data_IF_367423954644
#
_entry.id   IF_367423954644
#
_cell.length_a   1.000
_cell.length_b   1.000
_cell.length_c   1.000
_cell.angle_alpha   90.00
_cell.angle_beta   90.00
_cell.angle_gamma   90.00
#
_symmetry.space_group_name_H-M   'P 1'
#
loop_
_entity.id
_entity.type
_entity.pdbx_description
1 polymer ?
#
# COMPACT_ATOMS: atom_id res chain seq x y z
N UNK A 1 -8.67 27.59 -40.47
CA UNK A 1 -7.39 28.49 -40.45
C UNK A 1 -6.69 27.16 -40.90
N UNK A 2 -5.53 26.88 -41.68
CA UNK A 2 -4.01 26.18 -41.93
C UNK A 2 -2.87 26.69 -41.45
N UNK A 3 -2.60 26.02 -40.35
CA UNK A 3 -1.31 26.35 -39.58
C UNK A 3 -0.26 25.95 -40.68
N UNK A 4 1.09 26.98 -41.12
CA UNK A 4 1.94 26.36 -42.07
C UNK A 4 2.91 25.79 -41.32
N UNK A 5 3.56 24.39 -41.74
CA UNK A 5 4.36 23.58 -41.20
C UNK A 5 5.75 24.21 -41.17
N UNK A 6 6.23 24.75 -42.75
CA UNK A 6 7.65 25.02 -42.64
C UNK A 6 7.92 26.19 -42.56
N UNK A 7 7.33 27.02 -41.75
CA UNK A 7 7.66 28.25 -41.28
C UNK A 7 8.80 28.08 -40.17
N UNK A 8 9.66 29.22 -40.69
CA UNK A 8 11.11 28.59 -39.80
C UNK A 8 10.46 29.64 -38.22
N UNK A 9 10.98 28.93 -37.08
CA UNK A 9 10.63 28.90 -36.24
C UNK A 9 12.07 29.35 -34.97
N UNK A 10 12.22 30.55 -33.94
CA UNK A 10 13.01 30.49 -33.19
C UNK A 10 12.94 29.54 -32.39
N UNK A 11 14.27 28.38 -31.65
CA UNK A 11 13.94 27.62 -30.48
C UNK A 11 13.33 28.15 -29.42
N UNK A 12 12.43 27.66 -28.97
CA UNK A 12 11.44 28.26 -27.74
C UNK A 12 12.38 28.21 -26.28
N UNK A 13 13.27 27.68 -26.07
CA UNK A 13 14.49 27.56 -24.98
C UNK A 13 15.26 28.23 -25.66
N UNK A 14 15.38 29.00 -26.54
CA UNK A 14 15.91 30.33 -26.96
C UNK A 14 17.62 29.75 -26.89
N UNK A 15 18.36 28.93 -27.61
CA UNK A 15 19.47 28.27 -27.92
C UNK A 15 19.95 28.63 -28.70
N UNK A 16 19.43 30.02 -29.78
CA UNK A 16 20.17 30.63 -30.53
C UNK A 16 19.95 30.41 -32.13
N UNK A 17 19.63 28.58 -32.04
CA UNK A 17 19.13 28.15 -33.57
C UNK A 17 17.39 28.81 -33.67
N UNK A 18 17.26 30.00 -35.34
CA UNK A 18 16.30 30.75 -35.45
C UNK A 18 15.65 30.19 -36.62
N UNK A 19 15.93 28.90 -37.44
CA UNK A 19 15.29 28.47 -38.74
C UNK A 19 15.45 27.28 -38.51
N UNK A 20 14.06 27.11 -37.26
CA UNK A 20 13.61 25.84 -37.24
C UNK A 20 12.48 25.21 -37.72
N UNK A 21 11.94 24.83 -38.74
CA UNK A 21 10.70 24.29 -39.26
C UNK A 21 9.43 23.92 -38.21
N UNK A 22 8.36 24.45 -38.24
CA UNK A 22 7.50 24.17 -36.84
C UNK A 22 7.40 22.91 -36.65
N UNK A 23 7.53 22.01 -37.96
CA UNK A 23 7.45 20.44 -37.70
C UNK A 23 8.34 19.94 -37.66
N UNK A 24 9.20 20.61 -37.12
CA UNK A 24 10.96 19.65 -37.01
C UNK A 24 10.93 20.11 -35.56
N UNK A 25 10.57 21.04 -34.55
CA UNK A 25 10.49 21.77 -33.55
C UNK A 25 10.24 20.97 -32.36
N UNK A 26 9.28 19.69 -32.38
CA UNK A 26 9.44 18.86 -31.58
C UNK A 26 10.89 17.71 -31.87
N UNK A 27 11.87 17.54 -33.03
CA UNK A 27 13.00 17.07 -32.85
C UNK A 27 13.92 17.52 -32.17
N UNK A 28 13.92 19.12 -32.76
CA UNK A 28 14.60 20.28 -32.14
C UNK A 28 15.38 19.81 -30.49
N UNK A 29 14.11 20.06 -29.64
CA UNK A 29 13.80 19.76 -28.49
C UNK A 29 14.20 18.38 -28.21
N UNK A 30 14.79 17.37 -28.79
CA UNK A 30 15.02 15.92 -28.37
C UNK A 30 16.94 16.50 -28.43
N UNK A 31 17.28 17.12 -29.28
CA UNK A 31 18.86 17.56 -29.23
C UNK A 31 19.09 18.99 -28.61
N UNK A 32 18.20 19.62 -28.56
CA UNK A 32 18.27 20.86 -28.00
C UNK A 32 19.44 20.97 -26.47
N UNK A 33 20.80 21.77 -26.58
CA UNK A 33 21.26 21.63 -25.49
C UNK A 33 20.54 22.80 -23.95
N UNK A 34 19.60 23.47 -24.41
CA UNK A 34 19.20 23.84 -23.39
C UNK A 34 17.58 23.51 -23.30
N UNK A 35 17.69 22.27 -23.68
CA UNK A 35 16.61 21.25 -22.89
C UNK A 35 16.13 20.87 -21.94
N UNK A 36 15.30 20.74 -20.65
CA UNK A 36 15.42 20.48 -19.59
C UNK A 36 14.37 18.80 -19.82
N UNK A 37 15.20 18.21 -19.40
CA UNK A 37 15.21 16.71 -19.69
C UNK A 37 14.38 16.32 -17.98
N UNK A 38 13.39 15.52 -18.19
CA UNK A 38 13.12 14.55 -16.85
C UNK A 38 13.91 13.74 -16.53
N UNK A 39 14.16 13.09 -15.48
CA UNK A 39 15.19 11.81 -15.26
C UNK A 39 14.45 10.56 -15.94
N UNK A 40 15.26 9.69 -16.16
CA UNK A 40 14.78 8.62 -17.09
C UNK A 40 14.37 7.85 -15.52
N UNK A 41 14.48 7.69 -14.52
CA UNK A 41 13.70 7.25 -13.24
C UNK A 41 12.20 8.10 -12.85
N UNK A 42 11.77 8.99 -13.81
CA UNK A 42 10.31 9.91 -13.10
C UNK A 42 9.50 8.66 -12.93
N UNK A 43 9.35 7.48 -14.18
CA UNK A 43 8.05 6.87 -13.41
C UNK A 43 8.52 5.70 -12.22
N UNK A 44 9.13 5.73 -11.68
CA UNK A 44 9.43 5.00 -9.80
C UNK A 44 9.75 5.96 -9.16
N UNK A 45 9.42 7.56 -9.54
CA UNK A 45 9.12 8.80 -8.16
C UNK A 45 10.48 9.84 -8.33
N UNK A 46 11.55 9.41 -8.96
CA UNK A 46 12.23 10.90 -9.60
C UNK A 46 11.69 12.00 -9.79
N UNK A 47 12.17 12.81 -9.40
CA UNK A 47 11.52 14.62 -9.71
C UNK A 47 12.17 15.19 -10.25
N UNK A 48 13.70 14.97 -10.12
CA UNK A 48 14.73 16.00 -11.12
C UNK A 48 14.21 15.72 -12.68
N UNK A 49 14.57 17.09 -12.54
CA UNK A 49 14.49 17.76 -13.95
C UNK A 49 15.90 18.79 -14.13
N UNK A 50 16.60 18.31 -15.48
CA UNK A 50 17.73 19.43 -15.75
C UNK A 50 17.98 19.43 -17.41
N UNK A 51 18.96 20.07 -17.75
CA UNK A 51 19.74 20.08 -18.97
C UNK A 51 20.57 18.58 -18.88
N UNK A 52 21.12 18.46 -20.09
CA UNK A 52 21.81 17.10 -20.70
C UNK A 52 22.91 16.71 -19.56
N UNK A 53 23.88 17.74 -19.57
CA UNK A 53 25.47 17.58 -18.51
C UNK A 53 24.89 17.33 -16.90
N UNK A 54 23.88 18.30 -16.56
CA UNK A 54 23.41 18.22 -15.18
C UNK A 54 22.36 16.65 -14.99
N UNK A 55 21.71 16.79 -16.10
CA UNK A 55 20.78 15.11 -15.92
C UNK A 55 22.04 14.04 -15.63
N UNK A 56 22.61 13.85 -16.64
CA UNK A 56 23.77 12.89 -17.09
C UNK A 56 25.04 12.83 -15.28
N UNK A 57 25.04 13.88 -14.58
CA UNK A 57 25.52 13.27 -13.60
C UNK A 57 24.65 13.65 -12.63
N UNK A 58 23.41 14.02 -12.39
CA UNK A 58 22.60 13.60 -11.58
C UNK A 58 22.47 12.13 -11.45
N UNK A 59 22.47 11.44 -12.64
CA UNK A 59 22.19 9.90 -12.90
C UNK A 59 23.24 8.98 -12.32
N UNK A 60 24.19 9.35 -12.60
CA UNK A 60 25.60 8.72 -11.66
C UNK A 60 25.27 9.11 -9.93
N UNK A 61 25.33 9.99 -9.77
CA UNK A 61 25.25 10.26 -8.15
C UNK A 61 24.26 10.22 -7.69
N UNK A 62 23.21 10.08 -8.29
CA UNK A 62 21.41 9.82 -7.61
C UNK A 62 21.49 8.31 -7.44
N UNK A 63 22.36 6.98 -7.99
CA UNK A 63 22.07 5.43 -8.02
C UNK A 63 21.56 4.73 -6.70
N UNK A 64 21.70 5.41 -5.34
CA UNK A 64 21.37 5.28 -4.51
C UNK A 64 19.66 5.56 -3.91
N UNK A 65 19.64 6.74 -4.60
CA UNK A 65 18.18 6.96 -4.13
C UNK A 65 17.09 6.53 -4.99
N UNK A 66 17.77 6.23 -6.57
CA UNK A 66 16.79 5.41 -7.55
C UNK A 66 17.00 4.22 -7.47
N UNK A 67 17.63 3.27 -6.74
CA UNK A 67 17.93 1.96 -5.62
C UNK A 67 16.58 1.51 -5.09
N UNK A 68 16.62 2.92 -3.82
CA UNK A 68 15.65 3.03 -2.90
C UNK A 68 14.28 3.17 -3.71
N UNK A 69 14.17 3.72 -4.54
CA UNK A 69 12.75 4.05 -5.39
C UNK A 69 12.45 2.92 -5.95
N UNK A 70 13.08 2.12 -6.70
CA UNK A 70 13.10 0.93 -7.15
C UNK A 70 12.28 -0.27 -6.01
N UNK A 71 13.00 -0.45 -5.20
CA UNK A 71 13.17 -1.36 -4.24
C UNK A 71 11.78 -1.00 -3.35
N UNK A 72 11.45 0.60 -3.17
CA UNK A 72 10.11 0.86 -2.81
C UNK A 72 8.84 0.54 -3.75
N UNK A 73 9.19 0.36 -5.52
CA UNK A 73 8.47 0.23 -5.87
C UNK A 73 7.74 -1.30 -6.59
N UNK A 74 9.01 -2.33 -6.26
CA UNK A 74 9.07 -3.15 -6.34
C UNK A 74 7.73 -4.15 -5.58
N UNK A 75 8.39 -3.69 -3.84
CA UNK A 75 7.44 -4.08 -2.81
C UNK A 75 5.78 -3.65 -2.93
N UNK A 76 5.99 -2.59 -3.59
CA UNK A 76 4.68 -2.24 -3.85
C UNK A 76 3.82 -2.84 -4.92
N UNK A 77 4.49 -3.41 -6.00
CA UNK A 77 4.30 -4.26 -7.05
C UNK A 77 3.70 -5.94 -5.92
N UNK A 78 4.75 -6.31 -5.42
CA UNK A 78 4.45 -7.80 -5.07
C UNK A 78 3.22 -7.40 -3.75
N UNK A 79 3.23 -6.18 -3.52
CA UNK A 79 1.90 -5.92 -2.39
C UNK A 79 0.28 -6.16 -3.29
N UNK A 80 0.56 -5.23 -4.51
CA UNK A 80 -0.88 -5.38 -5.77
C UNK A 80 -0.86 -7.07 -5.79
N UNK A 81 0.14 -7.66 -5.72
CA UNK A 81 -0.01 -8.99 -6.32
C UNK A 81 -0.62 -10.19 -5.43
N UNK A 82 -0.44 -9.41 -4.34
CA UNK A 82 -0.91 -10.63 -2.72
C UNK A 82 -2.50 -10.59 -2.56
N UNK A 83 -3.41 -9.91 -3.05
CA UNK A 83 -4.36 -10.06 -3.21
C UNK A 83 -5.16 -9.82 -4.23
N UNK A 84 -5.69 -11.24 -4.22
CA UNK A 84 -6.88 -11.85 -5.59
C UNK A 84 -8.42 -11.37 -4.71
N UNK A 85 -9.25 -10.83 -5.96
CA UNK A 85 -10.53 -10.24 -5.51
C UNK A 85 -10.91 -10.26 -4.05
N UNK A 86 -10.52 -9.41 -3.27
CA UNK A 86 -10.17 -8.93 -1.56
C UNK A 86 -9.69 -9.92 -0.90
N UNK A 87 -8.97 -11.13 -1.34
CA UNK A 87 -8.71 -11.46 -0.19
C UNK A 87 -7.11 -11.82 -0.35
N UNK A 88 -6.89 -11.13 1.21
CA UNK A 88 -5.36 -10.99 1.91
C UNK A 88 -5.06 -12.64 2.87
N UNK A 89 -4.24 -12.55 2.59
CA UNK A 89 -3.45 -13.89 3.59
C UNK A 89 -2.07 -13.47 4.01
N UNK A 90 -2.21 -13.35 5.17
CA UNK A 90 -0.88 -12.83 6.42
C UNK A 90 -0.37 -14.15 6.79
N UNK A 91 0.85 -14.53 6.33
CA UNK A 91 1.83 -15.08 7.21
C UNK A 91 2.56 -14.88 7.99
N UNK A 92 2.51 -15.12 9.48
CA UNK A 92 3.03 -14.56 10.62
C UNK A 92 3.90 -16.02 11.40
N UNK A 93 5.61 -15.62 10.84
CA UNK A 93 6.60 -16.27 10.84
C UNK A 93 7.24 -16.16 12.02
N UNK A 94 7.61 -16.98 12.94
CA UNK A 94 8.45 -17.06 13.96
C UNK A 94 7.47 -16.33 15.31
N UNK A 95 6.59 -17.00 15.33
CA UNK A 95 5.39 -16.61 16.28
C UNK A 95 6.01 -16.81 17.62
N UNK A 96 6.68 -18.21 18.22
CA UNK A 96 6.63 -17.80 19.50
C UNK A 96 7.65 -16.83 19.84
N UNK A 97 8.70 -16.68 18.90
CA UNK A 97 9.69 -15.25 19.68
C UNK A 97 9.11 -14.10 19.70
N UNK A 98 8.03 -13.45 18.23
CA UNK A 98 7.83 -12.70 18.01
C UNK A 98 6.11 -12.60 20.17
N UNK A 99 5.79 -13.70 20.20
CA UNK A 99 5.13 -13.72 21.48
C UNK A 99 5.62 -13.10 22.57
N UNK A 100 7.17 -14.21 22.82
CA UNK A 100 8.13 -13.97 24.12
C UNK A 100 8.21 -12.45 23.50
N UNK A 101 8.75 -12.34 23.12
CA UNK A 101 9.12 -10.55 23.14
C UNK A 101 7.98 -9.64 23.12
N UNK A 102 7.15 -9.73 22.94
CA UNK A 102 5.52 -8.77 23.03
C UNK A 102 5.26 -8.85 24.70
N UNK A 103 5.49 -10.21 25.50
CA UNK A 103 5.26 -10.92 26.54
C UNK A 103 6.42 -9.67 27.49
N UNK A 104 7.41 -9.65 27.12
CA UNK A 104 8.59 -9.07 27.84
C UNK A 104 8.60 -7.77 27.94
N UNK A 105 7.79 -6.90 26.65
CA UNK A 105 8.00 -6.05 26.82
C UNK A 105 7.28 -5.23 27.63
N UNK A 106 6.89 -3.90 28.09
CA UNK A 106 6.58 -3.10 29.21
C UNK A 106 5.65 -1.99 27.80
N UNK A 107 5.86 -2.16 26.79
CA UNK A 107 5.14 -1.66 25.81
C UNK A 107 3.95 -2.61 24.96
N UNK A 108 2.76 -2.48 24.70
CA UNK A 108 2.03 -3.41 23.72
C UNK A 108 2.50 -3.15 22.50
N UNK A 109 2.82 -4.32 21.88
CA UNK A 109 4.08 -4.38 20.89
C UNK A 109 2.96 -5.13 19.70
N UNK A 110 2.54 -3.95 18.53
CA UNK A 110 2.36 -4.17 17.41
C UNK A 110 2.70 -4.74 16.51
N UNK A 111 2.24 -5.64 15.47
CA UNK A 111 3.22 -6.49 14.50
C UNK A 111 1.90 -5.72 13.12
N UNK A 112 2.67 -5.71 12.27
CA UNK A 112 2.05 -5.08 11.20
C UNK A 112 2.18 -5.94 9.50
N UNK A 113 1.22 -6.15 8.55
CA UNK A 113 1.48 -7.36 7.70
C UNK A 113 2.03 -6.02 6.95
N UNK A 114 2.25 -6.52 5.55
CA UNK A 114 2.25 -5.55 4.06
C UNK A 114 1.32 -4.83 3.64
N UNK A 115 1.30 -4.00 3.33
CA UNK A 115 0.18 -3.42 2.87
C UNK A 115 -0.64 -4.32 2.22
N UNK A 116 -1.89 -4.43 1.74
CA UNK A 116 -2.34 -5.09 0.72
C UNK A 116 -3.58 -4.08 -0.04
N UNK A 117 -4.07 -4.36 -1.62
CA UNK A 117 -4.73 -3.76 -2.04
C UNK A 117 -6.68 -4.51 -2.16
N UNK A 118 -7.75 -3.80 -2.11
CA UNK A 118 -8.85 -4.75 -1.99
C UNK A 118 -9.00 -5.56 -3.70
N UNK A 119 -8.56 -4.65 -4.80
CA UNK A 119 -8.24 -5.37 -5.90
C UNK A 119 -7.24 -4.11 -6.50
N UNK A 120 -7.20 -4.51 -8.19
CA UNK A 120 -6.17 -3.69 -8.75
C UNK A 120 -5.65 -2.48 -8.43
N UNK A 121 -6.93 -1.58 -8.47
CA UNK A 121 -7.47 -0.24 -8.35
C UNK A 121 -8.48 0.01 -6.88
N UNK A 122 -8.04 -0.71 -5.84
CA UNK A 122 -9.08 -0.77 -4.80
C UNK A 122 -8.45 0.39 -3.89
N UNK A 123 -9.16 0.31 -2.61
CA UNK A 123 -8.25 0.86 -1.50
C UNK A 123 -7.54 -0.22 -0.82
N UNK A 124 -6.76 0.47 -0.24
CA UNK A 124 -5.21 0.37 0.16
C UNK A 124 -5.57 -0.12 1.85
N UNK A 125 -5.07 -1.55 2.09
CA UNK A 125 -4.87 -1.47 3.19
C UNK A 125 -4.08 -2.53 4.48
N UNK A 126 -3.71 -2.63 5.44
CA UNK A 126 -2.86 -3.54 6.29
C UNK A 126 -3.38 -4.04 7.46
N UNK A 127 -3.42 -5.53 7.94
CA UNK A 127 -3.67 -5.54 9.27
C UNK A 127 -2.62 -4.99 10.33
N UNK A 128 -2.78 -4.97 11.42
CA UNK A 128 -2.46 -4.90 12.47
C UNK A 128 -2.94 -5.92 13.99
N UNK A 129 -1.61 -6.83 14.65
CA UNK A 129 -2.31 -7.53 15.65
C UNK A 129 -1.36 -7.13 16.64
N UNK A 130 -1.45 -7.56 17.80
CA UNK A 130 -1.18 -7.98 19.12
C UNK A 130 -1.42 -9.36 19.48
N UNK A 131 0.38 -9.95 19.83
CA UNK A 131 0.15 -11.34 19.84
C UNK A 131 -0.58 -11.54 21.44
N UNK A 132 0.14 -10.62 21.84
CA UNK A 132 0.06 -10.90 23.41
C UNK A 132 -1.50 -10.13 23.75
N UNK A 133 -2.39 -9.73 22.72
CA UNK A 133 -3.51 -8.57 23.54
C UNK A 133 -3.39 -7.67 23.61
N UNK A 134 -4.47 -6.76 23.17
CA UNK A 134 -4.96 -5.22 23.66
C UNK A 134 -6.51 -4.72 24.18
N UNK A 135 -5.96 -3.80 24.83
CA UNK A 135 -7.62 -3.55 25.64
C UNK A 135 -8.09 -4.08 26.08
N UNK A 136 -9.71 -4.56 25.77
CA UNK A 136 -10.46 -5.66 26.74
C UNK A 136 -9.28 -7.43 26.29
N UNK A 137 -8.53 -7.12 25.56
CA UNK A 137 -7.99 -8.56 25.09
C UNK A 137 -6.82 -8.95 25.85
N UNK A 138 -6.02 -7.92 26.58
CA UNK A 138 -4.91 -7.96 27.07
C UNK A 138 -4.12 -9.36 27.88
N UNK A 139 -3.64 -9.97 27.54
CA UNK A 139 -2.90 -11.11 28.11
C UNK A 139 -3.83 -12.05 28.11
N UNK A 140 -4.49 -12.30 27.27
CA UNK A 140 -5.78 -13.37 27.40
C UNK A 140 -6.07 -13.81 25.83
N UNK A 141 -5.67 -13.12 24.65
CA UNK A 141 -6.38 -13.10 23.31
C UNK A 141 -5.45 -12.49 22.47
N UNK A 142 -5.09 -13.14 21.13
CA UNK A 142 -4.79 -13.01 20.43
C UNK A 142 -5.79 -11.49 19.98
N UNK A 143 -5.25 -9.95 19.33
CA UNK A 143 -5.96 -8.98 18.88
C UNK A 143 -5.84 -8.72 17.67
N UNK A 144 -6.65 -8.20 17.07
CA UNK A 144 -6.64 -8.02 15.52
C UNK A 144 -7.39 -6.73 14.97
N UNK A 145 -6.89 -6.06 13.97
CA UNK A 145 -7.05 -5.04 13.55
C UNK A 145 -7.35 -4.67 11.72
N UNK A 146 -7.55 -3.45 10.99
CA UNK A 146 -7.67 -3.42 9.83
C UNK A 146 -7.45 -1.77 10.12
N UNK A 147 -6.43 -1.31 9.16
CA UNK A 147 -6.18 0.37 8.71
C UNK A 147 -5.78 0.39 7.33
N UNK A 148 -7.39 1.08 7.06
CA UNK A 148 -7.47 1.82 5.56
C UNK A 148 -6.37 3.51 5.59
N UNK A 149 -5.20 2.28 4.69
CA UNK A 149 -3.88 3.42 3.90
C UNK A 149 -4.66 4.79 3.03
N UNK A 150 -3.90 5.54 3.19
CA UNK A 150 -3.91 6.49 1.86
C UNK A 150 -3.56 5.50 0.54
N UNK A 151 -4.52 5.47 -0.47
CA UNK A 151 -3.97 5.09 -1.70
C UNK A 151 -3.66 5.50 -2.93
N UNK A 152 -3.39 5.44 -3.85
CA UNK A 152 -3.14 6.61 -5.44
C UNK A 152 -4.78 6.07 -5.74
N UNK A 153 -5.12 5.54 -5.62
CA UNK A 153 -6.74 5.46 -6.36
C UNK A 153 -7.51 6.14 -5.42
N UNK A 154 -7.31 6.24 -4.45
CA UNK A 154 -8.80 7.10 -3.42
C UNK A 154 -9.37 7.92 -3.74
N UNK A 155 -8.89 8.75 -5.07
CA UNK A 155 -9.61 10.00 -5.37
C UNK A 155 -10.96 9.56 -6.48
N UNK A 156 -10.70 7.91 -6.67
CA UNK A 156 -11.94 7.06 -7.56
C UNK A 156 -12.83 6.13 -7.08
N UNK A 157 -12.52 6.04 -5.83
CA UNK A 157 -13.25 5.06 -4.80
C UNK A 157 -14.34 5.86 -3.94
N UNK A 158 -15.48 4.91 -3.57
CA UNK A 158 -16.65 5.25 -2.56
C UNK A 158 -16.39 6.05 -1.26
N UNK A 159 -16.60 6.75 -0.46
CA UNK A 159 -16.30 7.18 0.47
C UNK A 159 -17.56 7.76 1.06
N UNK A 160 -17.61 7.12 2.67
CA UNK A 160 -16.86 6.34 3.74
C UNK A 160 -16.67 5.05 2.84
N UNK A 161 -15.33 4.19 3.91
CA UNK A 161 -15.74 2.76 2.72
C UNK A 161 -17.14 2.29 4.13
N UNK A 162 -17.50 1.16 3.02
CA UNK A 162 -18.54 0.55 3.70
C UNK A 162 -18.44 -1.05 3.17
N UNK A 163 -17.52 -1.69 2.44
CA UNK A 163 -17.30 -3.20 2.21
C UNK A 163 -16.88 -4.06 3.92
N UNK A 164 -18.22 -4.87 3.99
CA UNK A 164 -17.24 -6.17 5.10
C UNK A 164 -16.65 -6.80 4.61
N UNK A 165 -16.36 -6.81 5.79
CA UNK A 165 -14.82 -7.18 6.18
C UNK A 165 -14.51 -8.82 6.96
N UNK A 166 -14.46 -9.54 7.21
CA UNK A 166 -14.40 -10.77 7.13
C UNK A 166 -12.64 -11.50 7.75
N UNK A 167 -12.59 -11.33 8.81
CA UNK A 167 -11.26 -12.35 9.28
C UNK A 167 -11.03 -13.46 9.37
N UNK A 168 -10.21 -14.39 9.02
CA UNK A 168 -9.75 -15.61 9.86
C UNK A 168 -8.65 -15.92 10.05
N UNK A 169 -9.04 -16.48 11.29
CA UNK A 169 -7.49 -17.18 11.86
C UNK A 169 -7.51 -18.08 11.19
N UNK A 170 -6.69 -18.68 10.86
CA UNK A 170 -6.68 -20.23 9.75
C UNK A 170 -6.03 -21.11 10.73
N UNK A 171 -7.32 -22.41 11.13
CA UNK A 171 -6.67 -23.67 11.17
C UNK A 171 -5.95 -24.17 9.95
N UNK A 172 -5.06 -24.78 10.54
CA UNK A 172 -3.48 -25.69 9.99
C UNK A 172 -3.88 -27.20 9.79
N UNK A 173 -5.12 -27.76 10.28
CA UNK A 173 -4.90 -28.81 10.51
C UNK A 173 -6.44 -29.69 9.68
N UNK A 174 -6.60 -30.77 9.70
CA UNK A 174 -7.54 -30.97 8.82
C UNK A 174 -8.95 -30.83 8.85
N UNK A 175 -9.29 -30.50 9.67
CA UNK A 175 -10.48 -30.39 10.32
C UNK A 175 -11.30 -29.00 9.66
N UNK A 176 -10.00 -28.20 9.42
CA UNK A 176 -9.78 -26.67 9.03
C UNK A 176 -11.41 -25.61 9.80
N UNK A 177 -11.07 -26.33 11.04
CA UNK A 177 -11.94 -25.11 11.87
C UNK A 177 -11.52 -23.66 12.22
N UNK A 178 -11.46 -22.63 11.22
CA UNK A 178 -11.03 -21.63 11.13
C UNK A 178 -12.02 -20.73 12.06
N UNK A 179 -11.13 -19.59 13.05
CA UNK A 179 -11.84 -18.93 13.59
C UNK A 179 -12.16 -17.67 12.82
N UNK A 180 -13.39 -16.79 12.97
CA UNK A 180 -14.27 -16.02 11.81
C UNK A 180 -14.30 -14.91 12.92
N UNK A 181 -14.53 -13.47 12.42
CA UNK A 181 -14.74 -12.17 13.24
C UNK A 181 -15.28 -11.99 12.17
N UNK A 182 -16.07 -10.96 12.05
CA UNK A 182 -16.99 -10.37 10.69
C UNK A 182 -17.28 -8.29 11.39
N UNK A 183 -16.51 -7.34 10.03
CA UNK A 183 -16.58 -6.05 10.70
C UNK A 183 -17.10 -5.41 9.66
N UNK A 184 -18.44 -5.06 9.73
CA UNK A 184 -18.79 -4.21 8.79
C UNK A 184 -19.11 -2.50 9.37
N UNK A 185 -18.92 -1.98 8.25
CA UNK A 185 -19.10 -0.37 8.47
C UNK A 185 -20.27 0.41 9.32
N UNK A 186 -20.75 0.29 9.92
CA UNK A 186 -21.51 0.85 10.51
C UNK A 186 -22.07 1.85 11.60
N UNK A 187 -22.76 2.84 11.82
CA UNK A 187 -22.71 3.73 12.32
C UNK A 187 -22.96 4.06 13.89
N UNK A 188 -22.71 2.56 14.60
CA UNK A 188 -22.80 2.18 16.16
C UNK A 188 -21.59 2.42 16.28
N UNK A 189 -20.45 2.32 15.36
CA UNK A 189 -19.01 1.79 15.46
C UNK A 189 -18.39 3.23 15.95
N UNK A 190 -17.70 3.12 17.09
CA UNK A 190 -16.74 4.40 17.63
C UNK A 190 -15.61 4.86 16.81
N UNK A 191 -15.62 6.13 16.46
CA UNK A 191 -14.68 7.02 15.99
C UNK A 191 -14.78 6.86 14.49
N UNK A 192 -16.23 6.63 13.88
CA UNK A 192 -16.24 5.86 12.60
C UNK A 192 -15.66 6.73 10.89
N UNK A 193 -15.80 8.57 11.45
CA UNK A 193 -15.36 9.22 10.70
C UNK A 193 -14.17 9.17 10.30
N UNK A 194 -13.24 8.65 11.28
CA UNK A 194 -11.54 8.77 11.26
C UNK A 194 -10.96 7.07 11.19
N UNK A 195 -11.99 6.65 11.08
CA UNK A 195 -11.59 4.95 10.81
C UNK A 195 -11.78 4.29 8.96
N UNK A 196 -13.16 5.41 8.43
CA UNK A 196 -13.89 4.87 6.99
C UNK A 196 -13.80 5.64 6.50
N UNK A 197 -13.36 7.35 6.42
CA UNK A 197 -13.37 7.86 5.78
C UNK A 197 -11.83 8.40 4.41
N UNK A 198 -12.24 9.18 3.90
CA UNK A 198 -10.88 9.27 2.74
C UNK A 198 -9.62 9.26 3.62
N UNK A 199 -8.32 8.74 3.43
CA UNK A 199 -7.31 9.12 4.78
C UNK A 199 -6.54 10.54 3.83
N UNK A 200 -6.65 11.53 4.90
CA UNK A 200 -5.39 12.43 4.45
C UNK A 200 -3.99 12.52 4.79
N UNK A 201 -4.07 11.55 6.03
CA UNK A 201 -2.62 11.41 6.31
C UNK A 201 -2.00 9.93 5.66
N UNK A 202 -0.97 9.14 5.87
CA UNK A 202 -0.87 7.88 5.49
C UNK A 202 -1.89 6.82 5.53
N UNK A 203 -1.96 6.83 6.89
CA UNK A 203 -2.96 5.94 7.36
C UNK A 203 -4.26 6.50 8.27
N UNK A 204 -5.59 5.55 8.22
CA UNK A 204 -6.17 5.94 9.50
C UNK A 204 -6.33 5.22 11.00
N UNK A 205 -7.45 5.38 11.70
CA UNK A 205 -7.40 5.05 12.88
C UNK A 205 -7.22 3.37 12.29
N UNK A 206 -6.69 2.50 13.53
CA UNK A 206 -6.96 0.84 13.16
C UNK A 206 -8.64 0.42 13.72
N UNK A 207 -9.40 -0.49 12.97
CA UNK A 207 -10.58 -0.81 13.85
C UNK A 207 -10.56 -2.34 13.80
N UNK A 208 -11.24 -2.80 14.70
CA UNK A 208 -10.86 -4.44 14.84
C UNK A 208 -11.61 -4.85 16.39
N UNK A 209 -10.80 -6.41 16.75
CA UNK A 209 -11.37 -6.83 17.40
C UNK A 209 -10.38 -7.12 18.64
N UNK A 210 -10.62 -6.59 19.66
CA UNK A 210 -9.43 -6.89 21.05
C UNK A 210 -9.45 -8.04 21.60
N UNK A 211 -10.82 -8.69 21.28
CA UNK A 211 -10.88 -10.26 21.91
C UNK A 211 -10.78 -10.97 20.60
N UNK A 212 -9.98 -10.83 19.57
CA UNK A 212 -10.58 -11.96 18.61
C UNK A 212 -10.21 -13.59 18.59
N UNK A 213 -9.28 -14.03 19.35
CA UNK A 213 -9.04 -15.46 19.18
C UNK A 213 -8.53 -15.74 21.27
N UNK A 214 -9.01 -16.06 21.70
CA UNK A 214 -8.27 -16.52 23.25
C UNK A 214 -6.75 -17.22 22.81
N UNK A 215 -6.02 -17.16 23.76
CA UNK A 215 -4.90 -17.87 23.89
C UNK A 215 -4.79 -19.03 24.11
N UNK A 216 -5.75 -19.68 24.97
CA UNK A 216 -6.09 -21.12 25.57
C UNK A 216 -6.43 -22.09 24.13
N UNK A 217 -7.17 -21.35 23.27
CA UNK A 217 -7.64 -21.73 21.77
C UNK A 217 -6.71 -21.62 21.12
N UNK A 218 -5.71 -20.79 21.20
CA UNK A 218 -4.41 -20.65 19.79
C UNK A 218 -3.68 -22.05 20.38
N UNK A 219 -4.05 -22.20 21.89
CA UNK A 219 -2.92 -23.64 22.21
C UNK A 219 -3.66 -24.81 22.14
N UNK A 220 -4.65 -25.37 22.34
CA UNK A 220 -5.40 -25.86 22.40
C UNK A 220 -6.10 -26.41 20.37
N UNK A 221 -5.94 -25.52 19.67
CA UNK A 221 -6.31 -25.40 18.34
C UNK A 221 -5.00 -26.22 17.65
N UNK A 222 -5.26 -26.39 16.08
CA UNK A 222 -3.65 -26.44 14.87
C UNK A 222 -3.58 -25.08 14.56
N UNK A 223 -3.73 -24.09 14.94
CA UNK A 223 -3.34 -22.80 14.21
C UNK A 223 -2.07 -22.43 14.34
N UNK A 224 -1.33 -23.11 15.14
CA UNK A 224 0.55 -22.18 15.08
C UNK A 224 0.91 -23.72 14.64
N UNK A 225 2.07 -23.69 13.65
CA UNK A 225 2.13 -25.18 12.58
C UNK A 225 3.70 -24.54 12.40
N UNK A 226 4.71 -25.02 12.01
CA UNK A 226 5.94 -24.60 11.94
C UNK A 226 6.44 -23.19 12.61
N UNK A 227 5.71 -23.06 13.50
CA UNK A 227 6.28 -21.77 14.12
C UNK A 227 5.62 -20.69 13.35
N UNK A 228 4.49 -20.54 12.74
CA UNK A 228 3.84 -19.86 11.82
C UNK A 228 2.16 -20.18 12.21
N UNK A 229 1.71 -18.58 12.17
CA UNK A 229 -0.11 -18.92 11.85
C UNK A 229 -0.22 -18.11 10.57
N UNK A 230 -1.48 -18.23 10.43
CA UNK A 230 -1.96 -17.35 9.06
C UNK A 230 -3.41 -16.84 9.39
N UNK A 231 -3.44 -15.56 9.11
CA UNK A 231 -4.46 -14.40 9.06
C UNK A 231 -4.75 -14.19 7.83
N UNK A 232 -6.15 -14.66 7.62
CA UNK A 232 -7.05 -14.58 6.11
C UNK A 232 -7.78 -13.14 6.31
N UNK A 233 -7.89 -11.84 5.28
CA UNK A 233 -9.00 -11.11 5.61
C UNK A 233 -9.40 -11.43 3.76
N UNK A 234 -11.02 -10.73 4.25
CA UNK A 234 -11.35 -10.62 3.00
C UNK A 234 -12.32 -9.63 3.42
N UNK A 235 -12.48 -9.06 1.76
CA UNK A 235 -13.01 -7.39 1.87
C UNK A 235 -14.50 -7.74 0.32
N UNK A 236 -15.30 -8.06 0.80
CA UNK A 236 -16.27 -7.81 -0.01
C UNK A 236 -16.31 -7.18 -1.19
N UNK A 237 -16.91 -7.61 -2.27
CA UNK A 237 -16.68 -6.60 -3.23
C UNK A 237 -17.80 -5.61 -3.45
N UNK A 238 -17.31 -4.49 -3.70
CA UNK A 238 -18.77 -3.24 -3.86
C UNK A 238 -20.15 -3.64 -4.60
N UNK A 239 -21.41 -4.00 -3.91
CA UNK A 239 -22.40 -4.12 -4.96
C UNK A 239 -22.37 -3.41 -5.91
N UNK A 240 -21.60 -3.83 -7.12
CA UNK A 240 -21.97 -2.76 -8.21
C UNK A 240 -23.66 -2.49 -8.62
N UNK A 241 -23.65 -0.95 -8.59
CA UNK A 241 -25.19 -0.41 -8.88
C UNK A 241 -25.26 -0.42 -10.33
N UNK A 242 -25.35 -1.42 -11.08
CA UNK A 242 -26.35 -1.78 -12.20
C UNK A 242 -26.58 -0.39 -12.21
#
# INVERSE_FOLDING_TARGET
MKVCKRIPLECVNKCGVKEIPREEMSFHLTECPLAVHPCPYQDIGCVFKGKRDILEDHSKTAVHKHLSLALLKIRENESRSTCTNGVFIWKISNYNQQYELAVASPEDLAIFSPPFYTCQYGYKMRLKAYLQGRDRGKSTHLSLYIIIMKGDYDALLDWPFKQKITFYLIDQGEQKAHRTHQLSPNRSLPNIKVVFNRPTMKENLGIGNPCFVPHEMLESGEFIKDDAIFIKAVVEPSKATT
#
